data_IF_346447420340
#
_entry.id   IF_346447420340
#
_cell.length_a   1.000
_cell.length_b   1.000
_cell.length_c   1.000
_cell.angle_alpha   90.00
_cell.angle_beta   90.00
_cell.angle_gamma   90.00
#
_symmetry.space_group_name_H-M   'P 1'
#
loop_
_entity.id
_entity.type
_entity.pdbx_description
1 polymer ?
#
# COMPACT_ATOMS: atom_id res chain seq x y z
N UNK A 1 -15.27 -1.24 8.93
CA UNK A 1 -14.66 -2.41 7.50
C UNK A 1 -13.72 -3.15 8.22
N UNK A 2 -14.40 -4.51 8.08
CA UNK A 2 -13.66 -5.55 8.76
C UNK A 2 -12.24 -5.85 8.16
N UNK A 3 -11.30 -5.33 8.93
CA UNK A 3 -9.73 -5.44 8.68
C UNK A 3 -9.59 -7.10 8.33
N UNK A 4 -9.35 -7.17 7.03
CA UNK A 4 -8.61 -9.28 6.84
C UNK A 4 -7.29 -9.22 7.76
N UNK A 5 -7.68 -9.66 8.61
CA UNK A 5 -6.50 -9.99 9.82
C UNK A 5 -6.12 -11.82 9.01
N UNK A 6 -4.87 -11.67 8.38
CA UNK A 6 -4.36 -12.89 8.26
C UNK A 6 -4.05 -13.41 9.46
N UNK A 7 -5.12 -15.48 9.57
CA UNK A 7 -4.57 -16.16 11.11
C UNK A 7 -3.10 -16.52 10.66
N UNK A 8 -2.82 -17.39 11.78
CA UNK A 8 -1.85 -18.28 11.58
C UNK A 8 -1.92 -19.39 10.44
N UNK A 9 -2.81 -20.10 10.16
CA UNK A 9 -3.40 -20.89 9.41
C UNK A 9 -2.92 -20.21 8.27
N UNK A 10 -3.47 -18.89 7.84
CA UNK A 10 -3.37 -18.18 6.32
C UNK A 10 -2.04 -18.03 6.06
N UNK A 11 -0.86 -17.65 7.53
CA UNK A 11 0.63 -17.48 7.23
C UNK A 11 1.00 -18.82 7.01
N UNK A 12 0.67 -20.01 7.43
CA UNK A 12 1.56 -21.17 7.17
C UNK A 12 0.96 -21.76 5.73
N UNK A 13 0.07 -21.91 5.52
CA UNK A 13 -0.72 -21.34 3.84
C UNK A 13 0.42 -20.82 2.58
N UNK A 14 0.32 -19.53 3.46
CA UNK A 14 1.38 -18.65 2.67
C UNK A 14 2.92 -19.15 2.18
N UNK A 15 3.34 -19.37 3.46
CA UNK A 15 4.44 -19.78 3.57
C UNK A 15 4.54 -21.32 2.96
N UNK A 16 4.13 -21.88 2.89
CA UNK A 16 4.58 -23.25 2.26
C UNK A 16 3.95 -23.33 0.25
N UNK A 17 3.40 -22.12 0.24
CA UNK A 17 2.74 -21.94 -1.26
C UNK A 17 4.74 -21.19 -1.48
N UNK A 18 4.92 -20.42 -1.02
CA UNK A 18 6.35 -20.20 -0.66
C UNK A 18 7.30 -21.43 -1.16
N UNK A 19 7.94 -21.82 -0.02
CA UNK A 19 8.49 -22.97 -0.49
C UNK A 19 8.52 -23.92 -1.79
N UNK A 20 7.16 -24.04 -1.95
CA UNK A 20 6.53 -24.91 -3.26
C UNK A 20 6.96 -24.72 -4.38
N UNK A 21 6.73 -22.93 -4.19
CA UNK A 21 7.13 -22.32 -5.71
C UNK A 21 8.69 -22.15 -5.75
N UNK A 22 9.53 -21.84 -5.02
CA UNK A 22 10.64 -21.72 -4.76
C UNK A 22 11.64 -23.25 -5.22
N UNK A 23 11.21 -24.07 -4.54
CA UNK A 23 11.31 -25.38 -4.82
C UNK A 23 11.69 -25.68 -6.45
N UNK A 24 11.10 -24.80 -7.00
CA UNK A 24 11.08 -25.36 -8.50
C UNK A 24 12.07 -23.92 -9.06
N UNK A 25 12.29 -23.43 -8.25
CA UNK A 25 13.21 -21.90 -9.34
C UNK A 25 14.27 -21.72 -8.50
N UNK A 26 15.47 -21.29 -9.23
CA UNK A 26 16.13 -20.44 -8.35
C UNK A 26 15.63 -18.77 -8.30
N UNK A 27 14.23 -18.00 -8.22
CA UNK A 27 13.96 -17.31 -8.17
C UNK A 27 13.52 -17.01 -6.57
N UNK A 28 13.23 -16.10 -5.86
CA UNK A 28 13.21 -15.52 -4.27
C UNK A 28 12.31 -14.82 -4.66
N UNK A 29 10.79 -15.54 -3.80
CA UNK A 29 9.83 -15.09 -3.40
C UNK A 29 9.64 -14.33 -2.03
N UNK A 30 8.99 -12.75 -2.05
CA UNK A 30 9.06 -12.27 -0.47
C UNK A 30 7.64 -11.98 -0.77
N UNK A 31 6.99 -12.03 0.35
CA UNK A 31 5.68 -11.28 0.73
C UNK A 31 5.54 -10.39 1.70
N UNK A 32 4.70 -9.15 1.57
CA UNK A 32 4.78 -8.39 2.86
C UNK A 32 3.26 -8.13 2.64
N UNK A 33 2.44 -7.74 3.56
CA UNK A 33 1.36 -6.96 3.88
C UNK A 33 1.38 -5.54 4.61
N UNK A 34 0.94 -4.57 4.14
CA UNK A 34 0.95 -3.19 5.20
C UNK A 34 -0.23 -3.20 5.43
N UNK A 35 -0.45 -2.94 6.50
CA UNK A 35 -1.94 -2.43 7.23
C UNK A 35 -2.04 -0.63 6.57
N UNK A 36 -1.54 -0.14 6.50
CA UNK A 36 -0.96 1.08 6.26
C UNK A 36 0.22 1.68 5.52
N UNK A 37 0.67 2.24 4.14
CA UNK A 37 1.92 2.42 3.73
C UNK A 37 2.41 4.03 4.45
N UNK A 38 1.37 4.98 5.03
CA UNK A 38 1.86 6.32 5.84
C UNK A 38 0.73 6.79 6.85
N UNK A 39 0.89 7.54 6.96
CA UNK A 39 0.18 8.42 8.01
C UNK A 39 -0.71 9.24 8.00
N UNK A 40 -0.60 10.26 6.59
CA UNK A 40 -1.64 11.12 6.16
C UNK A 40 -1.85 12.12 6.47
N UNK A 41 -1.54 12.44 7.62
CA UNK A 41 -2.41 13.52 8.60
C UNK A 41 -1.99 14.71 7.85
N UNK A 42 -0.39 14.93 7.39
CA UNK A 42 0.16 16.24 6.69
C UNK A 42 -1.04 16.38 5.37
N UNK A 43 -1.11 15.23 4.53
CA UNK A 43 -2.02 15.49 3.62
C UNK A 43 -3.53 16.37 3.89
N UNK A 44 -4.43 15.47 4.47
CA UNK A 44 -5.56 15.30 4.97
C UNK A 44 -5.57 16.72 5.80
N UNK A 45 -4.40 17.18 6.60
CA UNK A 45 -4.70 18.68 7.32
C UNK A 45 -4.55 19.17 6.04
N UNK A 46 -3.98 19.73 5.36
CA UNK A 46 -3.95 20.34 4.61
C UNK A 46 -5.37 20.20 3.51
N UNK A 47 -5.35 19.48 3.02
CA UNK A 47 -6.67 19.64 2.10
C UNK A 47 -7.99 20.33 2.85
N UNK A 48 -8.11 19.90 4.33
CA UNK A 48 -9.15 20.48 5.06
C UNK A 48 -8.92 21.69 5.25
N UNK A 49 -7.68 21.93 5.85
CA UNK A 49 -7.50 23.44 6.13
C UNK A 49 -7.59 24.32 4.70
N UNK A 50 -7.23 24.42 3.19
CA UNK A 50 -7.67 24.58 2.71
C UNK A 50 -8.82 25.01 2.28
N UNK A 51 -9.53 23.69 2.44
CA UNK A 51 -11.07 23.93 2.57
C UNK A 51 -11.78 25.13 3.59
N UNK A 52 -11.44 25.20 4.74
CA UNK A 52 -11.99 26.00 5.48
C UNK A 52 -11.93 27.29 5.10
N UNK A 53 -10.36 27.15 4.63
CA UNK A 53 -10.42 29.04 4.40
C UNK A 53 -10.82 29.71 3.45
N UNK A 54 -10.72 28.24 2.47
CA UNK A 54 -12.18 29.00 0.98
C UNK A 54 -13.50 29.05 1.28
N UNK A 55 -14.12 28.33 2.13
CA UNK A 55 -15.31 28.28 2.65
C UNK A 55 -15.27 29.88 3.85
N UNK A 56 -14.53 30.08 4.85
CA UNK A 56 -14.06 31.31 5.48
C UNK A 56 -14.37 32.77 4.39
N UNK A 57 -13.66 32.49 3.32
CA UNK A 57 -13.54 33.37 2.42
C UNK A 57 -14.78 33.63 1.54
N UNK A 58 -15.91 32.43 1.28
CA UNK A 58 -17.02 32.50 0.92
C UNK A 58 -17.90 33.06 1.87
N UNK A 59 -17.63 32.56 3.17
CA UNK A 59 -18.40 33.49 3.87
C UNK A 59 -18.49 34.77 4.36
N UNK A 60 -16.75 35.64 4.13
CA UNK A 60 -16.80 37.04 4.11
C UNK A 60 -17.63 37.84 3.12
N UNK A 61 -17.62 37.21 1.99
CA UNK A 61 -18.21 37.83 0.84
C UNK A 61 -19.59 38.00 0.89
N UNK A 62 -20.12 36.68 1.50
CA UNK A 62 -21.51 36.62 1.50
C UNK A 62 -21.71 37.61 3.41
N UNK A 63 -21.12 37.77 3.80
CA UNK A 63 -21.21 38.93 4.92
C UNK A 63 -21.81 40.16 4.67
N UNK A 64 -20.36 40.31 4.04
CA UNK A 64 -20.47 41.79 3.20
C UNK A 64 -21.61 42.04 2.09
N UNK A 65 -22.01 41.18 1.35
CA UNK A 65 -23.24 41.15 0.35
C UNK A 65 -24.35 41.35 1.27
N UNK A 66 -24.67 40.65 2.48
CA UNK A 66 -26.06 41.00 2.94
C UNK A 66 -26.11 41.82 4.38
N UNK A 67 -24.48 42.63 4.49
CA UNK A 67 -24.62 44.04 4.78
C UNK A 67 -24.59 43.77 6.43
N UNK A 68 -24.14 42.33 6.78
CA UNK A 68 -24.21 41.48 8.26
C UNK A 68 -22.77 41.86 8.82
N UNK A 69 -22.84 42.95 9.78
CA UNK A 69 -21.22 43.47 10.35
C UNK A 69 -21.09 42.71 11.57
N UNK A 70 -20.44 42.34 10.94
CA UNK A 70 -19.47 40.99 11.79
C UNK A 70 -17.89 41.90 12.52
N UNK A 71 -18.01 41.58 13.75
CA UNK A 71 -16.69 42.43 14.68
C UNK A 71 -15.26 41.33 13.81
N UNK A 72 -14.42 41.83 13.33
CA UNK A 72 -13.26 41.04 12.21
C UNK A 72 -12.78 40.03 13.81
N UNK A 73 -12.17 40.54 15.09
CA UNK A 73 -12.10 39.65 16.29
C UNK A 73 -12.71 38.21 16.13
N UNK A 74 -13.99 38.25 16.20
CA UNK A 74 -14.68 37.00 16.08
C UNK A 74 -14.91 36.15 15.21
N UNK A 75 -14.76 36.75 14.30
CA UNK A 75 -14.36 35.75 12.95
C UNK A 75 -13.00 35.50 12.90
N UNK A 76 -11.99 35.88 13.50
CA UNK A 76 -10.71 35.00 13.60
C UNK A 76 -10.87 34.33 14.38
N UNK A 77 -11.51 34.30 15.67
CA UNK A 77 -11.73 33.22 16.59
C UNK A 77 -12.28 32.60 16.22
N UNK A 78 -13.56 32.19 15.36
CA UNK A 78 -14.09 31.03 15.01
C UNK A 78 -13.40 30.22 13.98
N UNK A 79 -12.04 31.08 13.11
CA UNK A 79 -11.95 30.63 12.26
C UNK A 79 -10.95 29.45 13.25
N UNK A 80 -9.99 29.95 13.96
CA UNK A 80 -9.10 29.19 14.55
C UNK A 80 -9.68 28.33 15.44
N UNK A 81 -10.70 28.54 16.01
CA UNK A 81 -11.45 27.60 16.88
C UNK A 81 -11.82 25.95 15.72
N UNK A 82 -12.32 26.56 14.47
CA UNK A 82 -12.61 25.49 13.51
C UNK A 82 -11.37 24.73 13.12
N UNK A 83 -10.40 25.29 12.64
CA UNK A 83 -8.66 24.84 12.72
C UNK A 83 -8.10 23.91 13.53
N UNK A 84 -8.73 24.36 14.84
CA UNK A 84 -7.96 23.30 15.53
C UNK A 84 -9.14 22.12 15.67
N UNK A 85 -9.94 22.23 16.08
CA UNK A 85 -11.40 20.92 15.77
C UNK A 85 -10.91 20.74 14.96
N UNK A 86 -11.02 20.69 13.72
CA UNK A 86 -10.85 19.99 12.97
C UNK A 86 -8.99 18.78 12.71
N UNK A 87 -8.25 19.86 12.93
CA UNK A 87 -6.83 19.23 13.34
C UNK A 87 -7.29 18.01 14.57
N UNK A 88 -7.87 18.16 15.47
CA UNK A 88 -7.79 17.56 16.64
C UNK A 88 -8.91 16.01 16.43
N UNK A 89 -10.20 16.30 15.11
CA UNK A 89 -10.82 15.08 14.72
C UNK A 89 -10.09 14.42 13.73
N UNK A 90 -8.94 14.72 13.24
CA UNK A 90 -7.99 14.41 12.00
C UNK A 90 -7.24 13.61 13.17
N UNK A 91 -6.45 13.95 14.33
CA UNK A 91 -6.03 13.24 15.12
C UNK A 91 -6.44 12.33 15.71
N UNK A 92 -7.80 12.31 15.95
CA UNK A 92 -8.54 11.39 16.61
C UNK A 92 -9.19 10.01 16.25
N UNK A 93 -9.00 10.18 14.73
CA UNK A 93 -9.88 9.68 13.41
C UNK A 93 -8.95 9.17 12.27
N UNK A 94 -8.01 8.20 12.38
CA UNK A 94 -7.26 8.16 11.29
C UNK A 94 -7.94 7.50 10.47
N UNK A 95 -8.80 6.66 10.45
CA UNK A 95 -9.43 6.42 9.00
C UNK A 95 -10.19 7.39 8.09
N UNK A 96 -10.65 8.66 8.72
CA UNK A 96 -10.84 10.11 8.04
C UNK A 96 -9.57 10.71 6.84
N UNK A 97 -8.64 10.21 7.49
CA UNK A 97 -7.01 10.95 6.91
C UNK A 97 -7.42 10.48 5.68
N UNK A 98 -7.39 8.78 5.21
CA UNK A 98 -7.40 7.88 4.02
C UNK A 98 -8.43 8.47 2.84
N UNK A 99 -9.80 8.79 3.60
CA UNK A 99 -10.85 9.40 2.46
C UNK A 99 -10.79 10.43 1.92
N UNK A 100 -10.08 11.49 3.18
CA UNK A 100 -9.90 13.02 2.34
C UNK A 100 -8.57 12.89 1.62
N UNK A 101 -7.67 12.11 1.09
CA UNK A 101 -6.37 12.23 0.68
C UNK A 101 -6.70 12.15 -0.80
N UNK A 102 -5.82 12.40 -2.35
CA UNK A 102 -6.28 12.24 -3.06
C UNK A 102 -5.60 10.51 -3.36
N UNK A 103 -6.42 9.72 -4.48
CA UNK A 103 -5.99 8.62 -4.55
C UNK A 103 -4.02 8.36 -5.04
N UNK A 104 -4.06 9.09 -6.14
CA UNK A 104 -3.07 9.24 -6.52
C UNK A 104 -1.47 9.68 -5.35
N UNK A 105 -1.99 10.07 -4.12
CA UNK A 105 -0.94 10.42 -2.85
C UNK A 105 -1.08 9.15 -2.17
N UNK A 106 -2.18 8.37 -2.34
CA UNK A 106 -2.18 6.94 -1.75
C UNK A 106 -1.56 5.56 -2.68
N UNK A 107 -1.50 5.98 -3.36
CA UNK A 107 -0.47 5.03 -4.49
C UNK A 107 0.67 5.16 -4.47
N UNK A 108 1.30 6.41 -4.51
CA UNK A 108 2.65 6.91 -4.17
C UNK A 108 3.45 6.67 -3.36
N UNK A 109 2.52 6.59 -2.18
CA UNK A 109 2.88 6.33 -0.82
C UNK A 109 3.23 4.68 -0.61
N UNK A 110 2.01 4.18 -1.09
CA UNK A 110 2.37 2.96 -1.16
C UNK A 110 3.22 2.20 -2.28
N UNK A 111 3.34 2.61 -3.07
CA UNK A 111 4.51 2.61 -4.40
C UNK A 111 5.72 2.76 -3.03
N UNK A 112 6.39 3.69 -2.87
CA UNK A 112 7.07 4.43 -2.17
C UNK A 112 7.39 3.35 -1.06
N UNK A 113 6.65 2.58 -0.58
CA UNK A 113 6.51 1.71 0.78
C UNK A 113 7.28 0.13 0.13
N UNK A 114 6.44 -0.17 -0.88
CA UNK A 114 6.89 -1.72 -1.85
C UNK A 114 8.05 -1.33 -1.60
N UNK A 115 8.71 -0.63 -2.25
CA UNK A 115 9.89 -0.33 -3.05
C UNK A 115 10.91 0.02 -1.74
N UNK A 116 10.60 0.44 -0.65
CA UNK A 116 11.41 0.79 0.77
C UNK A 116 11.38 -0.88 1.60
N UNK A 117 10.45 -1.73 1.10
CA UNK A 117 10.47 -3.24 1.55
C UNK A 117 11.65 -4.14 1.02
N UNK A 118 11.31 -3.85 0.02
CA UNK A 118 12.49 -4.52 -1.33
C UNK A 118 13.76 -4.27 -1.27
N UNK A 119 14.02 -2.68 -0.88
CA UNK A 119 15.66 -2.53 -0.47
C UNK A 119 15.41 -3.52 0.86
N UNK A 120 15.22 -2.39 2.21
CA UNK A 120 15.05 -3.07 3.25
C UNK A 120 15.32 -4.80 3.71
N UNK A 121 14.41 -5.24 3.23
CA UNK A 121 14.68 -7.00 2.80
C UNK A 121 15.51 -7.65 2.31
N UNK A 122 15.98 -6.48 1.75
CA UNK A 122 17.80 -7.45 0.61
C UNK A 122 17.01 -8.03 -0.38
N UNK A 123 15.82 -7.98 -0.76
CA UNK A 123 15.19 -8.82 -2.22
C UNK A 123 16.11 -8.35 -3.23
N UNK A 124 16.83 -7.53 -3.51
CA UNK A 124 17.41 -6.83 -4.59
C UNK A 124 19.31 -7.53 -4.29
N UNK A 125 19.47 -8.29 -3.41
CA UNK A 125 20.46 -8.87 -2.91
C UNK A 125 20.92 -10.48 -3.59
N UNK A 126 19.73 -10.83 -3.94
CA UNK A 126 20.13 -12.20 -4.82
C UNK A 126 20.87 -11.91 -5.65
N UNK A 127 22.15 -13.53 -5.54
CA UNK A 127 22.53 -13.59 -6.43
C UNK A 127 22.90 -13.79 -7.93
N UNK A 128 22.00 -14.31 -8.48
CA UNK A 128 21.05 -14.08 -9.45
C UNK A 128 20.12 -13.09 -9.85
N UNK A 129 19.90 -12.20 -9.15
CA UNK A 129 19.24 -11.24 -9.24
C UNK A 129 17.75 -11.66 -9.30
N UNK A 130 17.08 -11.94 -8.99
CA UNK A 130 15.84 -12.56 -9.43
C UNK A 130 14.77 -13.08 -8.26
N UNK A 131 15.04 -11.94 -7.63
CA UNK A 131 14.17 -11.71 -6.07
C UNK A 131 13.06 -10.81 -6.67
N UNK A 132 11.40 -11.50 -5.85
CA UNK A 132 10.57 -10.54 -6.50
C UNK A 132 9.58 -10.60 -4.63
N UNK A 133 9.07 -9.22 -5.09
CA UNK A 133 8.25 -8.81 -3.87
C UNK A 133 6.98 -8.86 -4.31
N UNK A 134 6.14 -9.73 -3.61
CA UNK A 134 4.46 -9.12 -3.68
C UNK A 134 4.26 -8.29 -2.11
N UNK A 135 3.81 -7.23 -3.13
CA UNK A 135 3.37 -6.46 -1.97
C UNK A 135 2.07 -6.30 -1.96
N UNK A 136 1.11 -5.57 -0.96
CA UNK A 136 -0.14 -5.33 -0.71
C UNK A 136 -0.01 -4.28 0.40
N UNK A 137 -1.02 -3.08 0.23
CA UNK A 137 -1.52 -1.95 1.16
C UNK A 137 -2.96 -2.29 1.61
N UNK A 138 -3.32 -2.74 2.68
CA UNK A 138 -4.76 -2.80 2.46
C UNK A 138 -5.95 -1.89 2.45
N UNK A 139 -5.04 -0.46 3.78
CA UNK A 139 -5.63 0.70 3.23
C UNK A 139 -5.30 1.64 2.26
N UNK A 140 -4.68 1.87 1.78
CA UNK A 140 -4.53 2.09 0.48
C UNK A 140 -5.62 1.05 -0.95
N UNK A 141 -5.65 -0.05 -0.87
CA UNK A 141 -6.43 -0.85 -1.39
C UNK A 141 -5.22 -0.95 -3.06
N UNK A 142 -4.09 -1.35 -2.47
CA UNK A 142 -3.20 -1.28 -3.37
C UNK A 142 -2.33 -2.83 -3.99
N UNK A 143 -2.07 -2.83 -4.79
CA UNK A 143 -1.17 -3.94 -4.34
C UNK A 143 -0.23 -4.00 -5.38
N UNK A 144 1.27 -4.25 -5.50
CA UNK A 144 1.99 -4.76 -6.66
C UNK A 144 3.34 -5.49 -6.87
N UNK A 145 3.70 -6.26 -7.82
CA UNK A 145 4.91 -6.96 -8.12
C UNK A 145 5.82 -6.33 -7.99
N UNK A 146 7.09 -6.14 -7.31
CA UNK A 146 8.57 -5.36 -8.10
C UNK A 146 9.32 -6.83 -7.79
N UNK A 147 9.91 -6.91 -9.11
CA UNK A 147 10.84 -7.76 -9.44
C UNK A 147 11.97 -7.66 -9.48
N UNK A 148 13.14 -7.88 -9.02
CA UNK A 148 14.56 -7.13 -9.61
C UNK A 148 15.19 -7.50 -11.10
N UNK A 149 15.70 -6.63 -11.50
CA UNK A 149 16.25 -6.41 -12.81
C UNK A 149 16.79 -7.66 -13.82
N UNK A 150 17.38 -8.88 -12.89
CA UNK A 150 16.89 -9.45 -13.46
C UNK A 150 15.97 -10.43 -14.20
N UNK A 151 15.15 -10.05 -13.62
CA UNK A 151 13.48 -10.95 -13.67
C UNK A 151 12.72 -9.76 -14.69
N UNK A 152 12.86 -8.65 -14.58
CA UNK A 152 12.53 -7.79 -15.25
C UNK A 152 12.62 -7.24 -16.61
N UNK A 153 13.93 -7.77 -16.93
CA UNK A 153 14.57 -7.73 -18.61
C UNK A 153 14.16 -9.02 -19.44
N UNK A 154 13.28 -10.09 -18.70
CA UNK A 154 12.93 -11.43 -19.10
C UNK A 154 10.97 -11.43 -19.38
N UNK A 155 11.03 -10.99 -18.28
CA UNK A 155 8.88 -10.98 -18.16
C UNK A 155 8.40 -9.76 -18.45
N UNK A 156 7.98 -10.09 -19.34
CA UNK A 156 6.76 -8.89 -19.94
C UNK A 156 5.76 -7.89 -18.65
N UNK A 157 5.81 -7.31 -18.30
CA UNK A 157 4.65 -6.39 -17.65
C UNK A 157 3.58 -6.80 -17.39
N UNK A 158 2.92 -7.20 -18.93
CA UNK A 158 1.40 -7.13 -18.62
C UNK A 158 1.00 -8.57 -18.05
N UNK A 159 2.07 -9.49 -17.71
CA UNK A 159 1.81 -10.88 -16.66
C UNK A 159 1.72 -10.18 -15.08
N UNK A 160 2.58 -9.36 -15.23
CA UNK A 160 2.52 -8.73 -13.61
C UNK A 160 1.45 -8.13 -13.44
N UNK A 161 1.27 -7.34 -14.23
CA UNK A 161 -0.75 -6.22 -14.23
C UNK A 161 -1.65 -7.62 -14.26
N UNK A 162 -1.67 -9.05 -14.43
CA UNK A 162 -2.60 -10.07 -14.20
C UNK A 162 -2.63 -10.79 -12.87
N UNK A 163 -1.03 -11.18 -12.27
CA UNK A 163 -1.00 -11.37 -11.02
C UNK A 163 -1.77 -10.26 -10.07
N UNK A 164 -1.19 -8.92 -10.27
CA UNK A 164 -2.00 -7.91 -9.37
C UNK A 164 -3.61 -7.68 -9.23
N UNK A 165 -3.93 -7.73 -10.39
CA UNK A 165 -5.32 -7.81 -10.47
C UNK A 165 -6.42 -8.77 -10.05
N UNK A 166 -5.50 -10.27 -10.16
CA UNK A 166 -6.31 -11.28 -9.44
C UNK A 166 -5.80 -11.69 -7.92
N UNK A 167 -4.72 -10.60 -7.28
CA UNK A 167 -4.79 -10.40 -5.95
C UNK A 167 -5.44 -9.66 -5.50
N UNK A 168 -5.89 -8.42 -5.88
CA UNK A 168 -6.88 -7.18 -5.74
C UNK A 168 -8.31 -7.64 -6.13
N UNK A 169 -8.47 -8.21 -6.57
CA UNK A 169 -10.11 -9.12 -6.35
C UNK A 169 -9.74 -10.26 -5.68
N UNK A 170 -9.30 -10.72 -4.89
CA UNK A 170 -9.32 -11.81 -4.08
C UNK A 170 -9.41 -11.09 -2.65
N UNK A 171 -8.42 -10.10 -2.59
CA UNK A 171 -8.47 -8.99 -1.33
C UNK A 171 -9.83 -8.66 -1.66
N UNK A 172 -10.80 -8.18 -2.49
CA UNK A 172 -11.73 -7.17 -2.08
C UNK A 172 -12.89 -8.20 -1.84
N UNK A 173 -12.66 -9.87 -2.34
CA UNK A 173 -13.64 -10.51 -1.42
C UNK A 173 -13.61 -11.03 -0.19
N UNK A 174 -12.44 -10.40 0.73
CA UNK A 174 -11.78 -10.54 1.90
C UNK A 174 -10.75 -12.51 1.82
N UNK A 175 -10.62 -12.72 0.78
CA UNK A 175 -9.95 -14.00 0.39
C UNK A 175 -8.64 -13.60 0.28
N UNK A 176 -7.80 -12.92 1.43
CA UNK A 176 -6.11 -12.19 1.01
C UNK A 176 -5.37 -13.48 1.23
N UNK A 177 -5.61 -14.31 1.95
CA UNK A 177 -4.61 -15.68 1.85
C UNK A 177 -4.70 -16.32 0.73
N UNK A 178 -5.58 -16.66 0.34
CA UNK A 178 -6.21 -17.01 -1.53
C UNK A 178 -5.84 -16.43 -2.55
N UNK A 179 -5.64 -15.09 -2.12
CA UNK A 179 -4.95 -14.48 -3.40
C UNK A 179 -3.41 -14.45 -3.44
N UNK A 180 -2.73 -14.41 -1.84
CA UNK A 180 -1.76 -14.61 -1.87
C UNK A 180 -1.20 -15.79 -2.89
N UNK A 181 -1.34 -17.10 -2.18
CA UNK A 181 -0.95 -18.03 -2.54
C UNK A 181 -1.00 -18.60 -4.01
N UNK A 182 -2.59 -18.13 -4.51
CA UNK A 182 -2.18 -17.38 -6.16
C UNK A 182 -1.64 -16.93 -6.54
N UNK A 183 -0.99 -15.88 -6.31
CA UNK A 183 0.03 -15.19 -7.03
C UNK A 183 0.97 -15.35 -6.87
N UNK A 184 1.34 -16.12 -5.30
CA UNK A 184 2.77 -16.79 -5.50
C UNK A 184 2.97 -18.12 -6.32
N UNK A 185 1.75 -19.10 -6.72
CA UNK A 185 2.23 -19.67 -7.83
C UNK A 185 2.37 -19.72 -8.83
N UNK A 186 1.63 -18.53 -9.66
CA UNK A 186 1.45 -17.63 -10.50
C UNK A 186 3.42 -17.00 -10.81
N UNK A 187 3.77 -16.67 -9.94
CA UNK A 187 4.68 -16.37 -9.57
C UNK A 187 6.26 -17.40 -9.93
N UNK A 188 6.11 -18.31 -9.39
CA UNK A 188 7.06 -19.53 -9.37
C UNK A 188 6.47 -19.92 -10.35
N UNK A 189 5.50 -20.34 -11.47
CA UNK A 189 5.73 -20.51 -12.23
C UNK A 189 6.33 -19.71 -13.45
N UNK A 190 6.14 -18.58 -13.69
CA UNK A 190 6.51 -17.82 -14.52
C UNK A 190 8.15 -17.98 -14.22
N UNK A 191 8.55 -17.97 -12.46
CA UNK A 191 10.65 -17.48 -12.12
C UNK A 191 10.73 -19.33 -13.05
N UNK A 192 10.31 -20.57 -12.90
CA UNK A 192 10.86 -21.83 -12.97
C UNK A 192 10.88 -22.23 -14.33
N UNK A 193 10.06 -21.25 -15.47
CA UNK A 193 10.05 -20.97 -16.63
C UNK A 193 11.43 -20.17 -17.41
N UNK A 194 12.01 -19.10 -16.70
CA UNK A 194 12.85 -18.55 -17.25
C UNK A 194 14.11 -18.58 -16.07
N UNK A 195 14.14 -19.02 -14.69
CA UNK A 195 14.95 -19.27 -13.97
C UNK A 195 14.79 -20.55 -13.50
N UNK A 196 15.10 -21.97 -14.12
CA UNK A 196 15.08 -23.26 -13.42
C UNK A 196 16.37 -23.03 -12.31
N UNK A 197 16.04 -23.97 -10.98
CA UNK A 197 16.84 -24.79 -10.21
C UNK A 197 18.19 -24.95 -10.58
N UNK A 198 19.17 -24.16 -9.92
CA UNK A 198 20.49 -24.76 -9.95
C UNK A 198 20.65 -25.55 -9.14
N UNK A 199 22.11 -26.61 -9.06
CA UNK A 199 22.47 -27.51 -7.95
C UNK A 199 23.25 -26.58 -6.71
N UNK A 200 23.21 -25.75 -7.02
CA UNK A 200 23.66 -24.92 -5.38
C UNK A 200 22.41 -24.25 -5.34
N UNK A 201 21.81 -24.00 -5.44
CA UNK A 201 20.79 -23.34 -4.99
C UNK A 201 20.39 -22.95 -3.61
N UNK A 202 20.68 -21.87 -2.88
CA UNK A 202 20.34 -21.59 -1.26
C UNK A 202 19.56 -20.59 -1.19
N UNK A 203 18.06 -21.24 -0.64
CA UNK A 203 17.66 -19.98 0.31
C UNK A 203 18.13 -19.15 0.62
N UNK A 204 17.66 -17.51 0.32
CA UNK A 204 18.71 -16.49 0.69
C UNK A 204 17.51 -15.85 1.13
N UNK A 205 16.54 -15.65 1.38
CA UNK A 205 15.07 -14.77 1.93
C UNK A 205 14.52 -16.20 2.58
N UNK A 206 13.49 -15.25 3.77
CA UNK A 206 12.71 -16.08 4.44
C UNK A 206 11.07 -16.23 3.91
N UNK A 207 11.34 -17.40 3.78
CA UNK A 207 9.79 -17.85 3.28
C UNK A 207 8.62 -17.64 4.19
N UNK A 208 8.31 -16.82 4.52
CA UNK A 208 7.34 -15.93 4.98
C UNK A 208 6.66 -14.79 4.75
N UNK A 209 5.22 -14.49 5.02
CA UNK A 209 4.56 -13.60 5.05
C UNK A 209 5.00 -12.52 5.78
N UNK A 210 5.22 -11.01 5.64
CA UNK A 210 5.63 -10.04 7.00
C UNK A 210 4.10 -8.69 7.00
N UNK A 211 3.92 -8.77 8.21
CA UNK A 211 2.88 -7.77 8.29
C UNK A 211 4.14 -6.66 8.82
N UNK A 212 3.26 -5.60 8.09
CA UNK A 212 3.78 -4.26 8.67
C UNK A 212 2.94 -2.92 8.74
#
# INVERSE_FOLDING_TARGET
MTQTTLNAGDHERIAAAIRTAEAETSGEIYCVVAHRSDGYFFAAAFAVMTGILLVSLAAAFALEYWWVAVRLPHFIIVQMLALAAACALLWSMPGLRIWLVPRNLLYRAAHDNALRQFYARNVHLTTARTGVLIFVSLAERYAEVVADAGIDAKVPQDKWDGIVADLIRHAGENRLADGFVAAISTVGNLLSAHFPVSEHDANELDDHLVEI
#
